data_IF_273645575409
#
_entry.id   IF_273645575409
#
_cell.length_a   1.000
_cell.length_b   1.000
_cell.length_c   1.000
_cell.angle_alpha   90.00
_cell.angle_beta   90.00
_cell.angle_gamma   90.00
#
_symmetry.space_group_name_H-M   'P 1'
#
loop_
_entity.id
_entity.type
_entity.pdbx_description
1 polymer ?
#
# COMPACT_ATOMS: atom_id res chain seq x y z
N UNK A 1 -3.95 -8.76 -6.29
CA UNK A 1 -4.94 -8.09 -5.40
C UNK A 1 -5.25 -8.55 -4.04
N UNK A 2 -6.13 -9.81 -3.89
CA UNK A 2 -6.38 -10.05 -2.51
C UNK A 2 -5.26 -10.09 -1.35
N UNK A 3 -4.00 -10.89 -1.83
CA UNK A 3 -3.48 -11.01 -1.23
C UNK A 3 -2.65 -9.99 -0.63
N UNK A 4 -2.57 -8.76 -1.64
CA UNK A 4 -1.85 -7.46 -0.78
C UNK A 4 -3.00 -7.24 0.22
N UNK A 5 -4.07 -7.02 0.10
CA UNK A 5 -5.24 -6.24 1.02
C UNK A 5 -5.27 -7.52 2.25
N UNK A 6 -5.05 -8.82 2.33
CA UNK A 6 -4.99 -9.95 3.08
C UNK A 6 -3.58 -8.75 4.02
N UNK A 7 -2.47 -9.01 3.45
CA UNK A 7 -1.16 -8.39 4.16
C UNK A 7 -1.44 -7.10 4.82
N UNK A 8 -1.86 -6.48 3.98
CA UNK A 8 -2.48 -5.04 4.65
C UNK A 8 -2.98 -5.23 6.07
N UNK A 9 -4.49 -5.89 5.87
CA UNK A 9 -5.64 -6.30 6.92
C UNK A 9 -4.32 -6.58 7.89
N UNK A 10 -3.24 -8.03 7.97
CA UNK A 10 -2.79 -8.47 9.57
C UNK A 10 -1.77 -6.96 9.77
N UNK A 11 -1.23 -6.46 9.38
CA UNK A 11 -0.16 -5.27 9.15
C UNK A 11 -1.11 -4.41 10.19
N UNK A 12 -2.19 -4.01 9.65
CA UNK A 12 -3.35 -3.00 10.30
C UNK A 12 -3.65 -3.41 11.79
N UNK A 13 -3.67 -4.52 12.29
CA UNK A 13 -3.95 -4.97 13.14
C UNK A 13 -2.81 -5.47 14.23
N UNK A 14 -1.76 -5.20 13.76
CA UNK A 14 -0.36 -5.57 14.52
C UNK A 14 -0.09 -4.24 15.00
N UNK A 15 0.10 -3.10 14.38
CA UNK A 15 1.12 -1.62 14.42
C UNK A 15 0.49 -0.51 14.47
N UNK A 16 -1.67 -0.34 13.91
CA UNK A 16 -2.51 0.58 14.55
C UNK A 16 -2.15 2.13 14.09
N UNK A 17 -2.67 2.03 13.39
CA UNK A 17 -2.72 3.84 12.28
C UNK A 17 -1.74 3.80 11.35
N UNK A 18 -2.88 2.79 9.98
CA UNK A 18 -2.59 2.70 8.34
C UNK A 18 -3.76 3.21 7.75
N UNK A 19 -3.51 4.38 7.08
CA UNK A 19 -4.79 4.35 6.20
C UNK A 19 -4.17 3.87 4.63
N UNK A 20 -5.58 3.37 4.15
CA UNK A 20 -5.53 2.52 2.76
C UNK A 20 -6.26 3.30 1.98
N UNK A 21 -5.93 3.72 0.53
CA UNK A 21 -6.66 4.65 0.11
C UNK A 21 -6.17 4.08 -1.88
N UNK A 22 -7.27 3.38 -1.97
CA UNK A 22 -7.02 2.43 -3.35
C UNK A 22 -8.47 3.59 -4.40
N UNK A 23 -7.65 4.25 -5.53
CA UNK A 23 -8.53 5.35 -6.04
C UNK A 23 -8.22 4.93 -8.01
N UNK A 24 -9.39 5.18 -8.50
CA UNK A 24 -9.28 4.76 -9.86
C UNK A 24 -10.31 6.11 -10.34
N UNK A 25 -9.77 7.14 -11.20
CA UNK A 25 -10.53 8.52 -12.28
C UNK A 25 -10.00 7.93 -13.80
N UNK A 26 -10.80 8.28 -14.72
CA UNK A 26 -10.45 8.48 -16.31
C UNK A 26 -9.69 9.53 -16.01
N UNK A 27 -8.94 10.11 -15.45
CA UNK A 27 -7.85 11.39 -15.44
C UNK A 27 -6.33 11.03 -14.99
N UNK A 28 -6.63 10.20 -13.37
CA UNK A 28 -5.79 9.80 -12.31
C UNK A 28 -5.25 8.46 -13.15
N UNK A 29 -5.85 7.48 -13.84
CA UNK A 29 -5.72 6.07 -13.60
C UNK A 29 -5.96 5.33 -12.51
N UNK A 30 -5.65 4.24 -11.71
CA UNK A 30 -5.39 4.07 -10.85
C UNK A 30 -4.35 4.34 -9.98
N UNK A 31 -4.23 4.53 -8.92
CA UNK A 31 -4.05 5.02 -7.89
C UNK A 31 -4.04 4.38 -6.19
N UNK A 32 -2.54 4.05 -5.69
CA UNK A 32 -2.79 3.51 -4.21
C UNK A 32 -1.70 3.83 -3.20
N UNK A 33 -2.47 4.56 -2.45
CA UNK A 33 -1.72 5.43 -1.25
C UNK A 33 -1.90 4.69 0.01
N UNK A 34 -0.59 4.58 1.38
CA UNK A 34 -0.79 3.75 2.38
C UNK A 34 -0.34 5.01 2.58
N UNK A 35 -0.81 5.22 4.04
CA UNK A 35 -0.09 6.48 4.91
C UNK A 35 0.02 6.06 6.23
N UNK A 36 0.72 6.03 7.31
CA UNK A 36 0.91 6.06 8.64
C UNK A 36 1.28 7.38 9.20
N UNK A 37 0.47 7.65 10.39
CA UNK A 37 0.73 8.40 10.88
C UNK A 37 0.51 10.07 10.33
N UNK A 38 -0.21 10.26 9.05
CA UNK A 38 -0.11 11.25 8.32
C UNK A 38 1.14 11.46 7.50
N UNK A 39 1.67 10.73 7.49
CA UNK A 39 3.18 10.66 6.26
C UNK A 39 2.60 9.37 5.83
N UNK A 40 3.16 9.51 4.16
CA UNK A 40 2.60 8.53 2.88
C UNK A 40 4.15 7.93 3.00
N UNK A 41 3.87 6.58 2.89
CA UNK A 41 4.35 5.24 3.04
C UNK A 41 4.83 4.73 1.65
N UNK A 42 3.80 4.90 0.85
CA UNK A 42 3.67 4.07 -0.65
C UNK A 42 2.48 4.76 -1.12
N UNK A 43 2.84 5.40 -2.41
CA UNK A 43 2.07 5.94 -3.20
C UNK A 43 2.47 4.90 -4.62
N UNK A 44 1.39 4.73 -5.69
CA UNK A 44 1.76 4.08 -6.63
C UNK A 44 0.74 4.61 -7.44
N UNK A 45 1.10 4.98 -8.98
CA UNK A 45 0.05 5.93 -9.51
C UNK A 45 0.38 4.68 -10.96
N UNK A 46 -0.50 3.91 -11.65
CA UNK A 46 -0.21 3.16 -13.25
C UNK A 46 -1.44 3.50 -13.97
N UNK A 47 -2.01 2.84 -15.17
CA UNK A 47 -2.82 2.48 -15.62
C UNK A 47 -3.34 0.95 -15.67
N UNK A 48 -2.01 0.06 -15.51
CA UNK A 48 -2.38 -1.18 -15.29
C UNK A 48 -2.76 -1.15 -13.79
N UNK A 49 -3.81 -1.95 -12.98
CA UNK A 49 -4.29 -2.17 -11.89
C UNK A 49 -3.56 -3.25 -11.43
N UNK A 50 -3.00 -4.12 -12.04
CA UNK A 50 -2.48 -5.42 -11.29
C UNK A 50 -0.84 -4.88 -11.04
N UNK A 51 -0.23 -3.94 -12.13
CA UNK A 51 0.81 -3.39 -11.69
C UNK A 51 1.19 -2.68 -10.76
N UNK A 52 0.02 -1.81 -10.35
CA UNK A 52 -0.52 -1.06 -9.03
C UNK A 52 -0.22 -1.49 -7.81
N UNK A 53 -1.25 -2.88 -7.92
CA UNK A 53 -1.32 -3.75 -6.64
C UNK A 53 0.03 -4.23 -6.62
N UNK A 54 0.79 -5.28 -7.44
CA UNK A 54 1.80 -5.40 -7.33
C UNK A 54 3.21 -4.69 -6.61
N UNK A 55 3.40 -3.37 -7.33
CA UNK A 55 4.45 -2.51 -7.06
C UNK A 55 3.81 -1.91 -5.55
N UNK A 56 3.01 -1.86 -5.21
CA UNK A 56 1.94 -1.34 -3.58
C UNK A 56 2.68 -2.44 -2.89
N UNK A 57 2.69 -3.41 -2.81
CA UNK A 57 2.36 -4.55 -2.20
C UNK A 57 4.11 -5.00 -1.85
N UNK A 58 5.18 -5.12 -3.17
CA UNK A 58 6.28 -4.45 -2.79
C UNK A 58 6.95 -3.38 -2.33
N UNK A 59 6.48 -2.58 -2.08
CA UNK A 59 6.73 -1.04 -1.56
C UNK A 59 6.40 -0.83 -0.18
N UNK A 60 5.29 -1.84 0.07
CA UNK A 60 4.89 -1.36 1.30
C UNK A 60 5.71 -2.56 2.29
N UNK A 61 5.97 -3.86 1.88
CA UNK A 61 6.86 -4.91 2.16
C UNK A 61 8.35 -4.08 2.38
N UNK A 62 8.95 -3.59 1.75
CA UNK A 62 10.29 -3.20 1.68
C UNK A 62 10.46 -1.73 3.44
N UNK A 63 9.63 -0.94 2.87
CA UNK A 63 9.26 -0.01 4.08
C UNK A 63 9.01 -0.57 5.44
N UNK A 64 8.49 -1.64 5.50
CA UNK A 64 7.83 -2.32 6.73
C UNK A 64 9.60 -3.23 7.18
N UNK A 65 10.27 -3.54 6.42
CA UNK A 65 11.34 -4.33 6.93
C UNK A 65 12.39 -3.36 7.06
N UNK A 66 12.40 -2.17 6.50
CA UNK A 66 13.39 -0.88 6.94
C UNK A 66 12.85 -0.54 7.90
N UNK A 67 11.93 -0.17 8.83
CA UNK A 67 11.17 0.48 9.42
C UNK A 67 11.36 -0.31 10.95
N UNK A 68 10.65 -1.59 10.74
CA UNK A 68 10.02 -2.65 11.79
C UNK A 68 11.05 -3.44 12.23
N UNK A 69 12.10 -3.82 10.94
CA UNK A 69 12.90 -4.80 11.26
C UNK A 69 12.08 -6.04 10.65
N UNK A 70 11.34 -6.03 9.74
CA UNK A 70 10.24 -6.83 9.41
C UNK A 70 9.12 -7.31 9.36
N UNK A 71 8.59 -7.76 8.95
CA UNK A 71 7.00 -8.51 8.91
C UNK A 71 6.69 -9.63 9.44
#
# INVERSE_FOLDING_TARGET
MEEFLRFFNEIKHRTGRYTLEIYYSGIMDWCITINRHGETIVNVQNCDMDYVFAKAHVLFKEWLLETQGGY
#
